data_IF_244171180542
#
_entry.id   IF_244171180542
#
_cell.length_a   1.000
_cell.length_b   1.000
_cell.length_c   1.000
_cell.angle_alpha   90.00
_cell.angle_beta   90.00
_cell.angle_gamma   90.00
#
_symmetry.space_group_name_H-M   'P 1'
#
loop_
_entity.id
_entity.type
_entity.pdbx_description
1 polymer ?
#
# COMPACT_ATOMS: atom_id res chain seq x y z
N UNK A 1 8.21 15.06 -5.24
CA UNK A 1 9.56 15.65 -4.51
C UNK A 1 9.84 14.49 -3.54
N UNK A 2 9.21 14.00 -2.05
CA UNK A 2 9.34 13.18 -1.52
C UNK A 2 9.61 12.04 -2.01
N UNK A 3 8.81 11.95 -2.91
CA UNK A 3 8.68 10.32 -3.86
C UNK A 3 9.98 10.06 -4.89
N UNK A 4 10.27 10.79 -5.33
CA UNK A 4 11.57 11.07 -5.87
C UNK A 4 12.79 10.86 -5.35
N UNK A 5 12.74 11.15 -4.47
CA UNK A 5 13.77 10.55 -3.03
C UNK A 5 13.90 9.23 -2.70
N UNK A 6 12.41 8.94 -2.27
CA UNK A 6 12.54 7.41 -2.61
C UNK A 6 12.68 6.47 -3.46
N UNK A 7 12.47 7.04 -4.95
CA UNK A 7 12.68 6.04 -6.19
C UNK A 7 14.44 6.08 -6.76
N UNK A 8 14.88 7.32 -6.06
CA UNK A 8 16.34 7.38 -6.28
C UNK A 8 17.33 6.29 -5.35
N UNK A 9 16.76 6.74 -3.93
CA UNK A 9 17.76 6.84 -2.84
C UNK A 9 16.85 5.91 -2.12
N UNK A 10 15.69 5.23 -1.68
CA UNK A 10 15.01 4.74 -0.56
C UNK A 10 15.05 5.43 0.26
N UNK A 11 14.92 4.57 1.84
CA UNK A 11 14.50 5.55 2.98
C UNK A 11 15.83 6.51 3.09
N UNK A 12 17.17 6.13 2.88
CA UNK A 12 18.03 6.12 3.35
C UNK A 12 18.45 7.79 2.52
N UNK A 13 17.94 7.84 1.55
CA UNK A 13 17.82 9.08 0.69
C UNK A 13 16.82 10.27 1.04
N UNK A 14 16.22 9.59 1.93
CA UNK A 14 14.81 10.03 2.41
C UNK A 14 14.91 11.40 3.52
N UNK A 15 16.41 12.04 3.47
CA UNK A 15 16.95 13.19 4.29
C UNK A 15 15.99 14.22 4.56
N UNK A 16 15.88 15.26 5.96
CA UNK A 16 15.69 16.21 5.91
C UNK A 16 16.52 17.65 4.81
N UNK A 17 17.69 17.44 4.98
CA UNK A 17 18.86 18.31 4.00
C UNK A 17 18.30 17.94 2.67
N UNK A 18 17.79 16.90 1.91
CA UNK A 18 17.44 16.48 0.44
C UNK A 18 16.27 16.93 0.46
N UNK A 19 14.91 17.00 1.16
CA UNK A 19 13.84 17.57 1.38
C UNK A 19 13.83 19.00 1.08
N UNK A 20 14.34 19.66 1.90
CA UNK A 20 14.47 21.00 1.61
C UNK A 20 15.32 21.27 0.78
N UNK A 21 16.42 21.12 0.18
CA UNK A 21 17.22 21.28 -0.84
C UNK A 21 16.21 21.10 -2.26
N UNK A 22 15.48 19.88 -2.50
CA UNK A 22 14.38 19.66 -3.45
C UNK A 22 13.24 20.59 -3.61
N UNK A 23 12.64 21.23 -2.14
CA UNK A 23 11.76 22.04 -2.36
C UNK A 23 12.03 23.14 -2.05
N UNK A 24 13.04 23.73 -2.28
CA UNK A 24 13.73 25.15 -1.92
C UNK A 24 13.55 25.87 -0.85
N UNK A 25 12.82 24.69 0.25
CA UNK A 25 12.76 25.32 1.73
C UNK A 25 13.88 26.09 2.55
N UNK A 26 13.48 26.60 3.18
CA UNK A 26 14.32 26.81 4.53
C UNK A 26 14.09 26.21 5.83
N UNK A 27 14.93 25.74 6.36
CA UNK A 27 15.42 24.62 7.56
C UNK A 27 14.39 24.97 8.60
N UNK A 28 13.75 26.26 8.86
CA UNK A 28 12.73 26.56 9.92
C UNK A 28 11.61 26.28 9.32
N UNK A 29 11.20 26.31 8.05
CA UNK A 29 9.70 25.80 7.17
C UNK A 29 9.50 24.36 7.59
N UNK A 30 10.57 23.23 7.35
CA UNK A 30 10.68 22.26 7.96
C UNK A 30 10.04 21.62 9.35
N UNK A 31 10.74 22.72 10.51
CA UNK A 31 10.17 22.37 11.55
C UNK A 31 9.28 23.00 12.18
N UNK A 32 8.50 23.69 11.60
CA UNK A 32 7.32 24.52 11.65
C UNK A 32 5.64 23.25 11.70
N UNK A 33 6.22 22.27 10.98
CA UNK A 33 5.32 21.13 10.33
C UNK A 33 5.97 19.75 10.82
N UNK A 34 6.87 19.59 10.58
CA UNK A 34 7.60 18.17 11.30
C UNK A 34 8.59 18.41 12.50
N UNK A 35 8.38 17.55 13.71
CA UNK A 35 9.56 17.24 14.30
C UNK A 35 10.63 16.77 14.15
N UNK A 36 10.73 15.85 13.12
CA UNK A 36 11.89 15.35 12.71
C UNK A 36 12.01 14.16 11.53
N UNK A 37 12.65 13.38 11.14
CA UNK A 37 12.68 12.73 10.27
C UNK A 37 11.37 11.53 9.82
N UNK A 38 10.75 11.30 11.23
CA UNK A 38 9.55 10.07 11.62
C UNK A 38 8.52 10.58 11.05
N UNK A 39 8.09 12.06 11.48
CA UNK A 39 6.80 13.20 10.92
C UNK A 39 7.08 12.95 9.76
N UNK A 40 7.79 13.58 9.02
CA UNK A 40 8.54 13.29 7.61
C UNK A 40 8.01 12.27 7.06
N UNK A 41 8.55 11.13 7.17
CA UNK A 41 7.98 9.80 6.17
C UNK A 41 6.96 9.11 7.05
N UNK A 42 5.94 9.43 7.87
CA UNK A 42 4.93 9.13 8.34
C UNK A 42 3.88 9.96 7.51
N UNK A 43 4.06 11.29 7.34
CA UNK A 43 3.02 12.28 6.22
C UNK A 43 3.51 12.20 4.80
N UNK A 44 4.32 11.29 4.24
CA UNK A 44 4.89 10.26 3.13
C UNK A 44 4.02 9.55 2.81
N UNK A 45 3.96 8.44 3.39
CA UNK A 45 3.34 7.32 3.81
C UNK A 45 1.58 7.10 3.97
N UNK A 46 1.51 8.38 4.64
CA UNK A 46 -0.22 8.67 4.81
C UNK A 46 -0.64 9.69 3.18
N UNK A 47 0.11 10.07 2.68
CA UNK A 47 0.23 10.63 1.48
C UNK A 47 -0.27 9.54 0.25
N UNK A 48 0.90 8.47 0.63
CA UNK A 48 1.07 7.73 -0.11
C UNK A 48 -0.33 6.62 -0.30
N UNK A 49 -0.45 6.40 0.73
CA UNK A 49 -2.04 5.30 1.23
C UNK A 49 -3.31 6.00 0.69
N UNK A 50 -3.97 7.57 0.63
CA UNK A 50 -4.66 8.43 0.73
C UNK A 50 -5.03 8.76 -0.92
N UNK A 51 -3.68 8.74 -1.52
CA UNK A 51 -2.89 8.62 -3.19
C UNK A 51 -3.91 7.24 -3.74
N UNK A 52 -3.70 6.09 -3.25
CA UNK A 52 -3.65 4.92 -3.60
C UNK A 52 -5.29 4.78 -3.27
N UNK A 53 -5.83 5.00 -1.97
CA UNK A 53 -7.32 4.94 -2.31
C UNK A 53 -8.30 5.93 -3.04
N UNK A 54 -7.82 6.89 -3.47
CA UNK A 54 -8.16 7.84 -4.22
C UNK A 54 -7.97 7.04 -5.95
N UNK A 55 -6.83 6.62 -6.19
CA UNK A 55 -6.99 6.36 -7.44
C UNK A 55 -7.89 4.44 -7.33
N UNK A 56 -7.71 4.11 -6.62
CA UNK A 56 -8.99 2.85 -6.24
C UNK A 56 -10.08 3.12 -6.41
N UNK A 57 -10.68 4.40 -5.75
CA UNK A 57 -12.37 4.74 -5.78
C UNK A 57 -12.83 5.43 -7.41
N UNK A 58 -11.53 5.62 -7.89
CA UNK A 58 -11.72 6.03 -9.19
C UNK A 58 -12.29 4.25 -10.35
N UNK A 59 -11.05 3.81 -10.02
CA UNK A 59 -10.84 2.47 -11.06
C UNK A 59 -12.04 1.55 -10.71
N UNK A 60 -12.53 1.49 -8.94
CA UNK A 60 -13.66 0.64 -8.90
C UNK A 60 -15.42 1.11 -9.05
N UNK A 61 -15.13 2.70 -9.89
CA UNK A 61 -16.09 3.26 -9.71
C UNK A 61 -16.92 2.93 -11.34
N UNK A 62 -15.74 2.19 -12.05
CA UNK A 62 -16.11 1.46 -13.71
C UNK A 62 -16.21 0.23 -13.38
N UNK A 63 -15.99 -1.07 -12.07
CA UNK A 63 -16.09 -2.07 -11.79
C UNK A 63 -18.17 -2.39 -12.19
N UNK A 64 -17.98 -3.61 -12.69
CA UNK A 64 -19.42 -3.92 -12.98
C UNK A 64 -19.94 -4.24 -11.79
N UNK A 65 -19.09 -5.06 -10.37
CA UNK A 65 -19.61 -5.32 -8.91
C UNK A 65 -19.02 -4.88 -7.84
N UNK A 66 -18.93 -5.41 -6.48
CA UNK A 66 -17.91 -5.37 -5.81
C UNK A 66 -16.72 -6.87 -5.77
N UNK A 67 -17.62 -7.96 -6.49
CA UNK A 67 -16.16 -8.42 -6.73
C UNK A 67 -14.79 -8.14 -7.86
N UNK A 68 -15.19 -7.53 -8.85
CA UNK A 68 -14.75 -7.22 -9.91
C UNK A 68 -13.74 -5.77 -9.12
N UNK A 69 -14.54 -5.03 -8.11
CA UNK A 69 -13.77 -3.97 -7.68
C UNK A 69 -12.94 -4.51 -6.24
N UNK A 70 -12.53 -5.48 -5.47
CA UNK A 70 -12.01 -6.07 -4.40
C UNK A 70 -11.16 -6.58 -5.35
N UNK A 71 -11.19 -7.33 -6.03
CA UNK A 71 -9.86 -8.16 -7.21
C UNK A 71 -9.38 -6.73 -7.66
N UNK A 72 -9.47 -5.58 -8.30
CA UNK A 72 -8.74 -4.20 -8.72
C UNK A 72 -8.18 -4.06 -8.00
N UNK A 73 -8.83 -3.94 -6.47
CA UNK A 73 -8.13 -3.25 -5.88
C UNK A 73 -6.77 -4.42 -5.17
N UNK A 74 -6.70 -5.28 -4.67
CA UNK A 74 -6.33 -6.68 -4.69
C UNK A 74 -4.85 -6.52 -5.60
N UNK A 75 -5.35 -7.06 -6.66
CA UNK A 75 -4.21 -7.12 -7.72
C UNK A 75 -3.72 -6.11 -7.88
N UNK A 76 -4.54 -4.45 -7.79
CA UNK A 76 -3.39 -3.09 -7.80
C UNK A 76 -2.50 -2.80 -6.68
N UNK A 77 -2.55 -3.63 -5.42
CA UNK A 77 -1.98 -3.45 -4.69
C UNK A 77 -0.49 -4.02 -4.84
N UNK A 78 -0.94 -5.90 -5.33
CA UNK A 78 0.27 -6.21 -5.53
C UNK A 78 1.29 -5.69 -6.86
N UNK A 79 0.75 -4.83 -7.40
CA UNK A 79 1.45 -4.48 -9.20
C UNK A 79 1.58 -3.55 -8.60
N UNK A 80 1.06 -2.55 -8.31
CA UNK A 80 1.54 -1.30 -7.49
C UNK A 80 2.45 -1.20 -6.41
N UNK A 81 2.79 -2.09 -5.53
CA UNK A 81 4.01 -2.29 -4.40
C UNK A 81 5.46 -3.07 -5.75
N UNK A 82 4.71 -3.95 -6.54
CA UNK A 82 6.46 -4.49 -6.95
C UNK A 82 6.55 -4.13 -7.91
N UNK A 83 5.99 -2.98 -8.91
CA UNK A 83 6.54 -2.00 -9.79
C UNK A 83 6.07 -3.35 -11.21
N UNK A 84 6.19 -2.62 -12.16
CA UNK A 84 5.89 -2.90 -12.93
C UNK A 84 6.87 -3.23 -13.97
N UNK A 85 8.55 -2.50 -13.88
CA UNK A 85 9.41 -3.31 -14.58
C UNK A 85 10.78 -2.76 -13.86
N UNK A 86 10.72 -1.29 -13.19
CA UNK A 86 11.68 -0.75 -13.15
C UNK A 86 12.25 -0.68 -11.40
N UNK A 87 14.00 -0.72 -11.16
CA UNK A 87 14.12 -0.78 -9.88
C UNK A 87 14.40 -0.10 -9.29
N UNK A 88 13.54 1.35 -9.63
CA UNK A 88 13.25 2.68 -8.73
C UNK A 88 11.88 2.50 -8.32
N UNK A 89 10.94 1.70 -8.85
CA UNK A 89 9.40 1.64 -8.23
C UNK A 89 9.47 0.03 -6.78
N UNK A 90 10.29 -0.31 -7.68
CA UNK A 90 10.64 -1.35 -6.24
C UNK A 90 11.65 -0.80 -4.81
N UNK A 91 12.28 -0.11 -5.28
CA UNK A 91 13.20 0.99 -4.16
C UNK A 91 12.10 1.59 -3.33
N UNK A 92 11.00 2.19 -3.77
CA UNK A 92 10.22 2.59 -3.15
C UNK A 92 9.17 1.89 -2.52
N UNK A 93 8.67 0.89 -2.91
CA UNK A 93 7.72 0.06 -2.76
C UNK A 93 8.19 -0.65 -1.20
N UNK A 94 9.55 -1.17 -1.45
CA UNK A 94 10.13 -2.11 -0.34
C UNK A 94 10.87 -0.72 0.76
N UNK A 95 10.96 0.33 0.72
CA UNK A 95 10.99 1.37 1.68
C UNK A 95 9.93 1.70 2.13
N UNK A 96 8.73 1.80 1.97
CA UNK A 96 7.55 1.74 2.33
C UNK A 96 6.67 0.78 3.31
N UNK A 97 7.60 -0.52 2.80
CA UNK A 97 7.15 -2.01 3.28
C UNK A 97 7.90 -2.09 4.44
N UNK A 98 8.75 -1.36 4.59
CA UNK A 98 9.73 -1.02 5.54
C UNK A 98 9.58 -0.18 6.31
N UNK A 99 8.75 0.79 6.32
CA UNK A 99 8.18 1.80 7.10
C UNK A 99 6.73 1.71 8.13
N UNK A 100 5.91 0.80 6.96
CA UNK A 100 4.78 0.17 7.22
C UNK A 100 4.61 -0.94 8.71
N UNK A 101 6.11 -1.76 8.39
CA UNK A 101 6.27 -2.86 9.53
C UNK A 101 7.05 -2.22 10.87
N UNK A 102 7.64 -0.98 10.61
CA UNK A 102 7.99 0.03 11.39
C UNK A 102 7.12 0.88 12.07
N UNK A 103 6.05 1.20 11.21
CA UNK A 103 4.91 2.21 12.38
C UNK A 103 4.25 1.09 12.89
N UNK A 104 3.56 0.07 12.53
CA UNK A 104 2.98 -1.20 13.10
C UNK A 104 3.44 -0.89 14.59
N UNK A 105 4.84 -0.99 15.29
CA UNK A 105 5.43 -1.24 16.01
C UNK A 105 5.64 0.19 16.92
N UNK A 106 6.10 1.10 16.56
CA UNK A 106 6.16 2.09 17.53
C UNK A 106 5.13 3.13 17.06
N UNK A 107 4.38 3.43 16.24
CA UNK A 107 3.08 4.31 15.89
C UNK A 107 1.56 3.81 15.36
N UNK A 108 1.20 3.01 16.40
CA UNK A 108 0.28 1.68 15.45
C UNK A 108 -0.92 2.45 15.14
N UNK A 109 -1.31 3.56 16.08
CA UNK A 109 -2.54 4.85 16.42
C UNK A 109 -2.51 5.38 14.65
N UNK A 110 -1.28 5.74 14.21
CA UNK A 110 -1.36 6.63 13.53
C UNK A 110 -0.88 6.27 11.90
N UNK A 111 -0.69 4.76 11.96
CA UNK A 111 -0.43 3.84 10.90
C UNK A 111 -2.14 3.22 10.19
N UNK A 112 -3.02 3.25 11.96
CA UNK A 112 -4.59 3.10 11.50
C UNK A 112 -4.77 4.18 11.23
N UNK A 113 -4.49 5.44 11.11
CA UNK A 113 -5.54 6.24 10.74
C UNK A 113 -4.90 6.81 9.27
N UNK A 114 -3.97 6.52 9.13
CA UNK A 114 -3.60 6.41 7.51
C UNK A 114 -3.62 5.22 6.44
N UNK A 115 -4.45 4.10 7.06
CA UNK A 115 -4.94 3.20 6.13
C UNK A 115 -6.37 3.19 6.11
N UNK A 116 -7.14 3.89 7.23
CA UNK A 116 -8.64 3.71 6.94
C UNK A 116 -9.08 4.31 5.98
N UNK A 117 -8.72 5.48 4.80
CA UNK A 117 -9.78 5.62 3.70
C UNK A 117 -9.14 4.58 2.93
N UNK A 118 -8.36 3.63 2.45
CA UNK A 118 -8.01 2.57 2.03
C UNK A 118 -9.19 1.56 2.53
N UNK A 119 -9.14 1.02 3.61
CA UNK A 119 -9.58 -0.02 4.04
C UNK A 119 -11.24 0.49 4.27
N UNK A 120 -12.13 1.57 4.40
CA UNK A 120 -13.53 1.98 4.39
C UNK A 120 -13.77 1.75 2.93
N UNK A 121 -12.82 1.95 1.61
CA UNK A 121 -13.30 1.69 0.43
C UNK A 121 -13.78 -0.07 0.21
N UNK A 122 -12.82 -0.63 0.58
CA UNK A 122 -12.29 -2.25 0.84
C UNK A 122 -13.66 -2.57 1.95
N UNK A 123 -13.80 -2.16 2.74
CA UNK A 123 -15.01 -2.61 3.43
C UNK A 123 -16.77 -2.57 2.38
N UNK A 124 -16.62 -1.29 2.26
CA UNK A 124 -17.44 -1.07 1.37
C UNK A 124 -17.83 -1.74 0.15
N UNK A 125 -17.29 -2.13 -0.53
CA UNK A 125 -16.94 -3.45 -1.38
C UNK A 125 -17.40 -4.60 -0.75
N UNK A 126 -17.09 -4.80 0.35
CA UNK A 126 -17.34 -5.91 0.96
C UNK A 126 -18.64 -6.30 1.73
N UNK A 127 -19.43 -5.25 2.31
CA UNK A 127 -21.02 -4.69 2.06
C UNK A 127 -21.86 -5.02 1.31
N UNK A 128 -21.44 -4.22 0.26
CA UNK A 128 -22.00 -4.30 -0.80
C UNK A 128 -22.35 -5.61 -1.47
N UNK A 129 -21.20 -6.38 -0.95
CA UNK A 129 -21.54 -8.13 -1.68
C UNK A 129 -22.03 -8.77 -1.01
N UNK A 130 -22.11 -8.60 0.31
CA UNK A 130 -22.75 -9.40 1.71
C UNK A 130 -24.12 -8.88 1.06
N UNK A 131 -24.55 -7.66 1.13
CA UNK A 131 -26.24 -7.41 0.52
C UNK A 131 -26.78 -7.88 -0.86
N UNK A 132 -26.12 -8.11 -1.42
CA UNK A 132 -26.00 -9.11 -2.99
C UNK A 132 -25.92 -10.43 -2.60
N UNK A 133 -25.63 -11.30 -1.53
CA UNK A 133 -25.89 -12.73 -0.96
C UNK A 133 -24.30 -13.08 -1.82
N UNK A 134 -23.21 -12.27 -2.39
CA UNK A 134 -22.04 -13.30 -3.40
C UNK A 134 -21.21 -13.29 -2.15
N UNK A 135 -21.02 -12.35 -0.95
CA UNK A 135 -20.20 -12.81 0.06
C UNK A 135 -21.20 -12.87 1.25
N UNK A 136 -20.45 -13.90 2.31
CA UNK A 136 -20.80 -14.50 3.80
C UNK A 136 -21.11 -13.12 4.28
N UNK A 137 -21.95 -13.50 5.03
CA UNK A 137 -22.41 -12.33 6.11
C UNK A 137 -21.07 -12.10 7.59
N UNK A 138 -20.60 -11.55 8.27
CA UNK A 138 -19.60 -11.06 8.77
C UNK A 138 -19.53 -9.55 8.90
N UNK A 139 -18.20 -9.35 9.62
CA UNK A 139 -18.40 -7.64 9.92
C UNK A 139 -16.93 -7.59 8.43
N UNK A 140 -17.76 -6.47 8.11
CA UNK A 140 -17.17 -6.60 6.21
C UNK A 140 -15.81 -5.05 6.69
N UNK A 141 -15.65 -4.31 7.48
CA UNK A 141 -14.30 -3.60 7.86
C UNK A 141 -13.08 -4.78 8.77
N UNK A 142 -13.77 -5.87 9.15
CA UNK A 142 -12.59 -6.81 9.75
C UNK A 142 -12.08 -7.61 8.69
N UNK A 143 -13.42 -8.04 7.63
CA UNK A 143 -12.87 -8.71 5.95
C UNK A 143 -11.99 -7.70 5.29
N UNK A 144 -12.04 -6.55 5.37
CA UNK A 144 -11.55 -5.97 4.31
C UNK A 144 -9.70 -5.48 5.17
N UNK A 145 -9.88 -5.01 6.15
CA UNK A 145 -8.82 -6.07 7.31
C UNK A 145 -7.70 -6.82 6.88
N UNK A 146 -8.10 -7.78 7.37
CA UNK A 146 -7.96 -9.52 7.04
C UNK A 146 -7.32 -9.37 5.44
N UNK A 147 -8.01 -9.26 4.65
CA UNK A 147 -7.55 -8.82 3.22
C UNK A 147 -6.54 -8.02 3.16
N UNK A 148 -6.43 -7.50 3.26
CA UNK A 148 -5.43 -6.11 3.54
C UNK A 148 -4.16 -6.33 3.73
N UNK A 149 -4.50 -6.88 5.23
CA UNK A 149 -3.04 -7.86 6.10
C UNK A 149 -2.14 -8.82 5.37
N UNK A 150 -3.12 -9.90 4.98
CA UNK A 150 -2.92 -10.71 3.76
C UNK A 150 -1.89 -9.80 2.66
N UNK A 151 -2.05 -9.55 1.56
CA UNK A 151 -1.82 -9.32 0.37
C UNK A 151 -0.55 -7.84 0.82
N UNK A 152 -0.89 -7.23 1.85
CA UNK A 152 0.40 -6.22 2.26
C UNK A 152 1.77 -7.37 2.70
N UNK A 153 1.25 -7.86 3.71
CA UNK A 153 2.58 -8.96 4.35
C UNK A 153 3.12 -9.61 3.93
N UNK A 154 2.26 -10.32 2.62
CA UNK A 154 3.02 -11.05 1.14
C UNK A 154 3.90 -10.42 0.22
N UNK A 155 3.55 -9.39 -0.16
CA UNK A 155 4.48 -8.48 -0.79
C UNK A 155 5.55 -7.62 -0.24
N UNK A 156 5.31 -7.33 1.43
CA UNK A 156 6.60 -7.08 1.91
C UNK A 156 7.29 -8.03 2.42
N UNK A 157 7.03 -9.35 2.32
CA UNK A 157 7.82 -10.54 2.31
C UNK A 157 8.59 -10.78 0.84
N UNK A 158 7.79 -10.15 -0.08
CA UNK A 158 8.64 -10.51 -1.48
C UNK A 158 9.79 -9.39 -1.78
N UNK A 159 9.27 -8.34 -1.54
CA UNK A 159 9.96 -7.26 -1.36
C UNK A 159 11.39 -7.55 -0.39
N UNK A 160 10.99 -7.44 0.78
CA UNK A 160 12.43 -7.86 1.59
C UNK A 160 13.07 -8.94 0.95
N UNK A 161 12.59 -9.88 0.45
CA UNK A 161 13.52 -10.91 -0.12
C UNK A 161 13.92 -10.28 -0.80
N UNK A 162 13.71 -10.19 -2.25
CA UNK A 162 14.26 -9.17 -3.20
C UNK A 162 15.49 -8.13 -3.20
N UNK A 163 15.61 -7.35 -1.86
CA UNK A 163 16.40 -6.54 -1.37
C UNK A 163 17.85 -7.37 -0.45
N UNK A 164 17.57 -8.47 -0.07
CA UNK A 164 18.43 -9.44 0.63
C UNK A 164 18.82 -10.32 -0.83
N UNK A 165 19.06 -10.18 -1.72
CA UNK A 165 19.59 -11.15 -2.84
C UNK A 165 18.56 -11.75 -2.61
N UNK A 166 17.60 -12.80 -2.00
CA UNK A 166 17.00 -14.08 -2.46
C UNK A 166 16.13 -13.81 -3.82
N UNK A 167 15.66 -14.62 -4.30
CA UNK A 167 15.33 -14.95 -5.86
C UNK A 167 14.39 -13.73 -5.81
N UNK A 168 14.18 -12.77 -6.45
CA UNK A 168 13.29 -11.54 -6.89
C UNK A 168 12.05 -12.43 -7.41
N UNK A 169 11.27 -12.32 -7.40
CA UNK A 169 9.72 -12.43 -8.42
C UNK A 169 10.50 -11.84 -9.72
N UNK A 170 11.16 -12.43 -10.83
CA UNK A 170 12.00 -11.95 -12.18
C UNK A 170 11.08 -10.89 -12.67
N UNK A 171 10.24 -11.56 -12.94
CA UNK A 171 9.20 -11.16 -14.04
C UNK A 171 7.70 -10.44 -13.80
N UNK A 172 7.12 -10.25 -15.21
CA UNK A 172 5.89 -9.01 -14.97
C UNK A 172 4.60 -10.44 -14.54
N UNK A 173 5.41 -11.84 -15.15
CA UNK A 173 3.95 -12.55 -15.24
C UNK A 173 4.10 -13.38 -13.83
N UNK A 174 4.88 -13.87 -13.02
CA UNK A 174 5.17 -14.33 -12.16
C UNK A 174 4.27 -12.97 -11.03
N UNK A 175 4.68 -11.71 -11.15
CA UNK A 175 3.59 -10.85 -10.14
C UNK A 175 2.34 -10.85 -10.22
N UNK A 176 1.97 -11.34 -11.77
CA UNK A 176 0.49 -11.01 -12.08
C UNK A 176 0.08 -12.52 -11.40
N UNK A 177 0.57 -13.78 -11.65
CA UNK A 177 0.55 -14.77 -11.41
C UNK A 177 0.82 -15.05 -9.61
N UNK A 178 1.25 -13.67 -9.03
CA UNK A 178 1.13 -13.83 -7.25
C UNK A 178 -0.09 -13.05 -7.06
N UNK A 179 -0.44 -11.97 -7.70
CA UNK A 179 -1.63 -10.85 -7.80
C UNK A 179 -2.60 -12.33 -7.81
N UNK A 180 -3.01 -12.64 -8.87
CA UNK A 180 -4.36 -13.75 -9.19
C UNK A 180 -4.28 -14.92 -8.11
N UNK A 181 -3.49 -15.38 -7.43
CA UNK A 181 -3.03 -16.04 -6.65
C UNK A 181 -3.65 -15.73 -5.29
N UNK A 182 -3.28 -14.71 -4.84
CA UNK A 182 -3.49 -14.02 -3.60
C UNK A 182 -5.58 -13.53 -3.92
N UNK A 183 -5.48 -12.91 -4.87
CA UNK A 183 -7.25 -12.87 -5.20
C UNK A 183 -8.00 -13.99 -4.96
N UNK A 184 -7.59 -15.23 -5.61
CA UNK A 184 -8.64 -16.25 -5.32
C UNK A 184 -8.06 -16.64 -3.76
N UNK A 185 -6.99 -16.82 -3.79
CA UNK A 185 -7.19 -17.16 -1.74
C UNK A 185 -8.25 -16.09 -1.29
N UNK A 186 -8.33 -15.16 -1.64
CA UNK A 186 -9.14 -13.21 -0.68
C UNK A 186 -11.07 -14.50 -1.06
N UNK A 187 -10.61 -14.24 -2.69
CA UNK A 187 -11.92 -14.49 -2.79
C UNK A 187 -12.93 -15.96 -2.37
N UNK A 188 -12.26 -16.82 -2.18
CA UNK A 188 -12.53 -18.24 -1.45
C UNK A 188 -12.90 -17.79 0.08
N UNK A 189 -11.77 -17.13 0.80
CA UNK A 189 -12.39 -16.93 2.00
C UNK A 189 -13.56 -16.28 2.55
N UNK A 190 -13.74 -15.48 1.34
CA UNK A 190 -15.24 -14.46 1.68
C UNK A 190 -16.55 -14.71 0.74
N UNK A 191 -16.50 -15.92 -0.09
CA UNK A 191 -17.78 -16.20 -1.23
C UNK A 191 -19.02 -16.67 0.23
N UNK A 192 -20.09 -16.82 -0.75
CA UNK A 192 -20.69 -17.46 0.27
C UNK A 192 -21.21 -18.84 0.26
#
# INVERSE_FOLDING_TARGET
MAYDLLDEAGLEGLTIRAVLARAGLARRAFYERFQGKDDLVLAVFDASLRSAALHFRQETARCAGPLEALRTIVTGIVVGQLGQEHRAANRRGAALSREHLRLAQTRPAELASALEPLLDLMASHVATGMDQGLFRQADAHLQAQLIYNLVSTTVHTVLLAEEGGGSAIADRSEREGLADSLWEFCRRAIAA
#
